data_IF_614765239255
#
_entry.id   IF_614765239255
#
_cell.length_a   1.000
_cell.length_b   1.000
_cell.length_c   1.000
_cell.angle_alpha   90.00
_cell.angle_beta   90.00
_cell.angle_gamma   90.00
#
_symmetry.space_group_name_H-M   'P 1'
#
loop_
_entity.id
_entity.type
_entity.pdbx_description
1 polymer ?
#
# COMPACT_ATOMS: atom_id res chain seq x y z
N UNK A 1 -17.70 -24.35 24.47
CA UNK A 1 -17.41 -23.44 23.16
C UNK A 1 -15.70 -22.95 22.91
N UNK A 2 -15.28 -23.13 22.46
CA UNK A 2 -13.81 -23.41 21.79
C UNK A 2 -13.64 -22.08 21.79
N UNK A 3 -12.90 -21.13 22.17
CA UNK A 3 -12.08 -19.42 21.28
C UNK A 3 -11.44 -20.01 19.94
N UNK A 4 -11.89 -19.22 18.68
CA UNK A 4 -10.98 -19.40 17.52
C UNK A 4 -10.08 -18.86 17.88
N UNK A 5 -8.59 -19.37 18.30
CA UNK A 5 -7.29 -18.73 18.25
C UNK A 5 -6.98 -18.23 16.94
N UNK A 6 -7.08 -17.26 16.68
CA UNK A 6 -6.58 -16.54 15.17
C UNK A 6 -4.93 -16.72 15.34
N UNK A 7 -4.82 -17.37 14.30
CA UNK A 7 -3.60 -17.81 13.72
C UNK A 7 -2.83 -16.05 13.44
N UNK A 8 -1.74 -15.73 14.46
CA UNK A 8 -1.24 -14.52 14.40
C UNK A 8 -0.17 -14.66 13.58
N UNK A 9 0.47 -13.96 12.99
CA UNK A 9 1.74 -13.81 12.01
C UNK A 9 2.66 -13.01 13.14
N UNK A 10 3.74 -14.65 13.55
CA UNK A 10 4.96 -14.24 14.13
C UNK A 10 6.13 -14.06 13.39
N UNK A 11 6.75 -12.85 14.00
CA UNK A 11 7.82 -12.56 13.32
C UNK A 11 9.67 -13.43 13.79
N UNK A 12 9.96 -13.46 12.64
CA UNK A 12 11.61 -14.15 13.14
C UNK A 12 12.00 -13.35 12.35
N UNK A 13 13.21 -13.34 12.95
CA UNK A 13 14.75 -12.54 12.25
C UNK A 13 15.52 -13.38 12.07
N UNK A 14 15.74 -13.52 11.12
CA UNK A 14 17.20 -14.20 10.26
C UNK A 14 18.20 -13.04 9.52
N UNK A 15 19.31 -13.89 9.86
CA UNK A 15 20.30 -13.83 8.89
C UNK A 15 20.95 -14.02 8.27
N UNK A 16 22.32 -13.64 7.11
CA UNK A 16 21.76 -14.12 5.99
C UNK A 16 22.38 -15.98 5.90
N UNK A 17 23.41 -16.17 6.99
CA UNK A 17 24.64 -17.48 7.40
C UNK A 17 23.05 -18.19 8.26
N UNK A 18 21.95 -17.74 8.30
CA UNK A 18 21.23 -18.82 9.32
C UNK A 18 19.84 -19.68 8.23
N UNK A 19 20.15 -20.73 8.13
CA UNK A 19 20.00 -22.28 7.58
C UNK A 19 18.71 -22.71 8.04
N UNK A 20 17.65 -21.52 8.02
CA UNK A 20 16.40 -21.74 8.60
C UNK A 20 15.49 -22.26 7.18
N UNK A 21 15.10 -23.76 7.55
CA UNK A 21 14.60 -24.43 6.41
C UNK A 21 13.38 -24.31 6.32
N UNK A 22 12.47 -23.94 6.96
CA UNK A 22 11.00 -23.25 6.82
C UNK A 22 10.66 -22.42 5.77
N UNK A 23 12.17 -20.69 6.01
CA UNK A 23 11.94 -19.54 5.20
C UNK A 23 12.75 -20.39 3.98
N UNK A 24 13.76 -21.01 3.82
CA UNK A 24 14.50 -21.34 2.41
C UNK A 24 13.33 -22.13 1.61
N UNK A 25 12.17 -23.09 2.39
CA UNK A 25 11.31 -23.87 1.32
C UNK A 25 10.14 -23.26 0.44
N UNK A 26 10.04 -21.71 1.01
CA UNK A 26 8.92 -20.60 0.38
C UNK A 26 9.81 -20.40 -1.15
N UNK A 27 11.01 -20.36 -1.28
CA UNK A 27 11.85 -20.03 -2.59
C UNK A 27 11.83 -21.79 -3.27
N UNK A 28 11.53 -20.74 -4.67
CA UNK A 28 11.97 -22.27 -5.62
C UNK A 28 12.64 -22.96 -5.46
N UNK A 29 14.11 -22.29 -5.46
CA UNK A 29 15.56 -22.94 -5.71
C UNK A 29 16.01 -22.95 -3.53
N UNK A 30 14.74 -22.94 -2.67
CA UNK A 30 15.72 -23.51 -1.84
C UNK A 30 16.66 -22.32 -1.30
N UNK A 31 18.29 -23.07 -0.25
CA UNK A 31 18.70 -22.35 -0.03
C UNK A 31 19.92 -22.14 -0.75
N UNK A 32 19.96 -20.83 -2.04
CA UNK A 32 20.80 -20.28 -2.64
C UNK A 32 21.75 -19.27 -2.16
N UNK A 33 22.65 -19.27 -2.88
CA UNK A 33 24.00 -18.35 -2.87
C UNK A 33 23.37 -16.62 -2.71
N UNK A 34 22.93 -15.99 -1.81
CA UNK A 34 22.36 -14.40 -1.74
C UNK A 34 23.62 -13.90 -2.83
N UNK A 35 23.29 -12.82 -3.87
CA UNK A 35 24.31 -12.30 -4.70
C UNK A 35 24.96 -11.00 -4.18
N UNK A 36 26.09 -10.24 -4.07
CA UNK A 36 26.78 -9.81 -3.43
C UNK A 36 26.17 -8.07 -3.67
N UNK A 37 26.45 -7.08 -2.92
CA UNK A 37 25.77 -6.43 -2.62
C UNK A 37 26.03 -5.30 -3.72
N UNK A 38 26.96 -5.08 -4.05
CA UNK A 38 27.56 -4.32 -5.87
C UNK A 38 26.72 -4.99 -6.52
N UNK A 39 25.80 -5.98 -6.93
CA UNK A 39 24.98 -6.16 -7.43
C UNK A 39 23.20 -5.86 -7.67
N UNK A 40 24.04 -4.81 -6.38
CA UNK A 40 21.93 -4.34 -5.62
C UNK A 40 21.81 -3.09 -6.54
N UNK A 41 23.10 -2.52 -6.97
CA UNK A 41 23.29 -1.52 -7.18
C UNK A 41 23.50 -0.06 -6.25
N UNK A 42 23.90 1.36 -6.56
CA UNK A 42 23.84 1.76 -5.41
C UNK A 42 21.91 2.22 -4.83
N UNK A 43 22.15 2.41 -3.02
CA UNK A 43 21.01 2.49 -2.65
C UNK A 43 20.44 4.23 -3.04
N UNK A 44 21.24 4.88 -4.04
CA UNK A 44 20.54 6.06 -4.02
C UNK A 44 19.78 6.17 -5.26
N UNK A 45 19.79 5.29 -6.19
CA UNK A 45 19.83 4.94 -7.39
C UNK A 45 18.20 4.33 -7.51
N UNK A 46 17.73 4.23 -6.38
CA UNK A 46 16.09 3.80 -6.29
C UNK A 46 15.43 4.89 -7.00
N UNK A 47 14.77 4.80 -8.53
CA UNK A 47 13.92 5.61 -9.29
C UNK A 47 12.57 4.96 -8.85
N UNK A 48 11.99 5.23 -7.25
CA UNK A 48 11.03 5.01 -6.62
C UNK A 48 10.11 5.65 -7.44
N UNK A 49 9.02 5.60 -8.29
CA UNK A 49 7.79 6.08 -8.77
C UNK A 49 7.04 6.54 -8.33
N UNK A 50 7.71 8.02 -7.32
CA UNK A 50 7.38 8.26 -6.56
C UNK A 50 5.52 8.03 -5.44
N UNK A 51 5.54 8.03 -4.27
CA UNK A 51 4.08 7.60 -3.95
C UNK A 51 3.32 8.91 -4.38
N UNK A 52 2.16 8.58 -4.67
CA UNK A 52 1.28 9.78 -5.11
C UNK A 52 -0.13 9.49 -4.44
N UNK A 53 -0.75 10.59 -4.18
CA UNK A 53 -2.06 10.57 -3.29
C UNK A 53 -2.77 11.36 -4.46
N UNK A 54 -4.14 10.64 -4.25
CA UNK A 54 -5.23 11.09 -5.23
C UNK A 54 -6.66 11.12 -3.90
N UNK A 55 -7.17 12.30 -4.61
CA UNK A 55 -8.58 12.21 -3.90
C UNK A 55 -9.84 12.25 -4.59
N UNK A 56 -10.53 11.74 -3.87
CA UNK A 56 -12.12 11.30 -4.43
C UNK A 56 -13.05 12.25 -3.82
N UNK A 57 -13.57 13.06 -4.29
CA UNK A 57 -14.26 14.13 -3.62
C UNK A 57 -15.51 14.66 -4.92
N UNK A 58 -17.02 14.33 -4.08
CA UNK A 58 -18.35 15.19 -4.83
C UNK A 58 -18.77 16.52 -4.15
N UNK A 59 -17.86 17.15 -3.17
CA UNK A 59 -18.08 18.43 -2.28
C UNK A 59 -18.70 19.48 -3.26
N UNK A 60 -18.05 19.30 -5.01
CA UNK A 60 -18.39 20.39 -5.88
C UNK A 60 -20.12 20.21 -6.75
N UNK A 61 -20.59 19.20 -6.39
CA UNK A 61 -21.86 18.91 -6.74
C UNK A 61 -21.81 17.14 -7.74
N UNK A 62 -20.81 17.12 -8.36
CA UNK A 62 -20.00 15.92 -9.06
C UNK A 62 -19.12 15.59 -8.26
N UNK A 63 -18.73 14.16 -9.37
CA UNK A 63 -17.69 13.20 -8.05
C UNK A 63 -16.34 13.65 -9.31
N UNK A 64 -15.42 14.44 -8.50
CA UNK A 64 -14.04 14.47 -8.99
C UNK A 64 -13.07 13.49 -8.68
N UNK A 65 -12.14 13.03 -9.51
CA UNK A 65 -10.84 12.07 -8.98
C UNK A 65 -9.64 13.28 -9.35
N UNK A 66 -8.74 13.90 -8.48
CA UNK A 66 -7.61 14.58 -8.92
C UNK A 66 -6.76 13.94 -7.62
N UNK A 67 -5.20 13.90 -8.21
CA UNK A 67 -3.88 13.93 -7.98
C UNK A 67 -3.93 14.93 -7.12
N UNK A 68 -3.31 14.84 -5.66
CA UNK A 68 -3.49 16.08 -4.72
C UNK A 68 -1.74 16.29 -3.93
N UNK A 69 -0.90 15.18 -3.97
CA UNK A 69 0.35 15.15 -3.69
C UNK A 69 0.97 13.84 -4.53
N UNK A 70 2.06 14.23 -4.22
CA UNK A 70 3.27 13.12 -5.06
C UNK A 70 5.01 12.98 -4.23
N UNK A 71 5.33 11.98 -4.15
CA UNK A 71 6.71 11.97 -3.55
C UNK A 71 6.30 12.04 -2.07
N UNK A 72 7.58 13.28 -1.28
CA UNK A 72 7.44 13.96 -0.14
C UNK A 72 6.52 14.69 0.30
N UNK A 73 5.72 14.86 -0.87
CA UNK A 73 4.61 15.87 -0.26
C UNK A 73 3.45 15.06 0.38
N UNK A 74 3.50 13.45 0.31
CA UNK A 74 2.44 13.18 0.34
C UNK A 74 2.78 12.90 1.79
N UNK A 75 1.81 12.91 2.53
CA UNK A 75 1.45 13.31 3.81
C UNK A 75 0.08 13.14 4.17
N UNK A 76 0.28 12.50 5.59
CA UNK A 76 -0.89 11.69 6.35
C UNK A 76 -2.20 13.00 6.75
N UNK A 77 -1.99 13.94 7.00
CA UNK A 77 -2.15 15.42 7.31
C UNK A 77 -3.36 15.58 6.11
N UNK A 78 -3.27 15.08 4.77
CA UNK A 78 -4.04 15.28 3.77
C UNK A 78 -5.24 14.64 3.58
N UNK A 79 -5.19 13.50 4.97
CA UNK A 79 -6.52 12.97 4.56
C UNK A 79 -7.72 13.80 5.21
N UNK A 80 -9.02 13.99 4.31
CA UNK A 80 -9.68 14.80 5.20
C UNK A 80 -10.83 13.41 5.45
N UNK A 81 -11.64 13.52 6.58
CA UNK A 81 -12.08 12.77 7.07
C UNK A 81 -13.63 12.99 5.97
N UNK A 82 -13.82 13.53 5.26
CA UNK A 82 -15.05 13.47 4.67
C UNK A 82 -14.92 13.30 2.57
N UNK A 83 -13.56 12.87 2.70
CA UNK A 83 -13.60 12.23 1.13
C UNK A 83 -12.65 10.76 0.79
N UNK A 84 -12.51 10.30 0.11
CA UNK A 84 -12.01 9.15 -0.19
C UNK A 84 -10.73 9.59 -0.61
N UNK A 85 -9.56 8.43 -0.56
CA UNK A 85 -8.54 8.99 -0.70
C UNK A 85 -7.72 8.01 -1.23
N UNK A 86 -6.74 7.53 -2.63
CA UNK A 86 -6.22 6.68 -3.32
C UNK A 86 -4.50 6.87 -3.27
N UNK A 87 -4.04 5.83 -2.63
CA UNK A 87 -2.89 6.24 -2.03
C UNK A 87 -2.08 5.06 -3.10
N UNK A 88 -1.13 5.66 -4.03
CA UNK A 88 0.15 4.76 -4.34
C UNK A 88 1.38 4.66 -3.62
N UNK A 89 1.14 3.70 -2.99
CA UNK A 89 2.98 3.35 -2.08
C UNK A 89 3.93 3.18 -2.82
N UNK A 90 3.63 2.74 -4.39
CA UNK A 90 4.88 1.56 -5.39
C UNK A 90 4.50 0.29 -5.01
N UNK A 91 4.63 -0.39 -3.93
CA UNK A 91 4.19 -2.02 -3.82
C UNK A 91 2.71 -2.38 -3.60
N UNK A 92 1.79 -1.49 -3.03
CA UNK A 92 0.43 -1.65 -2.74
C UNK A 92 -0.33 -0.31 -3.11
N UNK A 93 -1.97 -0.33 -3.40
CA UNK A 93 -2.74 0.71 -3.77
C UNK A 93 -3.61 0.77 -2.50
N UNK A 94 -3.81 1.50 -1.45
CA UNK A 94 -4.59 1.63 -0.92
C UNK A 94 -5.87 2.43 -0.74
N UNK A 95 -6.96 2.35 -0.49
CA UNK A 95 -8.01 3.30 -0.81
C UNK A 95 -8.83 3.47 0.67
N UNK A 96 -8.09 4.57 1.05
CA UNK A 96 -8.61 4.65 2.73
C UNK A 96 -10.23 5.54 2.45
N UNK A 97 -10.91 5.51 3.21
CA UNK A 97 -12.26 5.57 3.56
C UNK A 97 -12.24 6.19 4.78
N UNK A 98 -12.63 7.97 4.25
CA UNK A 98 -13.49 8.46 5.24
C UNK A 98 -14.24 8.19 6.08
N UNK A 99 -14.48 8.51 7.25
CA UNK A 99 -16.22 8.52 7.89
C UNK A 99 -17.18 9.34 7.72
N UNK A 100 -16.68 10.70 7.27
CA UNK A 100 -18.04 11.66 6.43
C UNK A 100 -17.79 11.77 5.21
N UNK A 101 -17.08 10.74 4.65
CA UNK A 101 -17.56 10.37 2.91
C UNK A 101 -18.65 10.08 2.48
N UNK A 102 -18.77 10.64 1.41
CA UNK A 102 -20.50 10.20 0.80
C UNK A 102 -20.59 9.41 0.61
N UNK A 103 -21.86 8.29 0.38
CA UNK A 103 -21.96 7.19 0.12
C UNK A 103 -21.86 6.99 -1.36
N UNK A 104 -21.70 7.92 -2.51
CA UNK A 104 -21.78 7.69 -3.86
C UNK A 104 -19.65 7.59 -3.97
N UNK A 105 -19.27 8.33 -3.13
CA UNK A 105 -17.39 8.47 -3.12
C UNK A 105 -17.42 6.92 -2.52
N UNK A 106 -17.54 6.45 -1.52
CA UNK A 106 -17.74 4.98 -0.98
C UNK A 106 -18.03 3.89 -1.53
N UNK A 107 -19.00 4.07 -2.75
CA UNK A 107 -19.45 2.96 -3.55
C UNK A 107 -18.58 2.93 -4.98
N UNK A 108 -17.90 4.29 -4.93
CA UNK A 108 -17.13 4.64 -6.53
C UNK A 108 -15.42 4.72 -6.25
N UNK A 109 -14.98 3.91 -4.43
CA UNK A 109 -13.94 4.04 -4.51
C UNK A 109 -13.15 3.42 -5.21
N UNK A 110 -13.65 1.84 -5.14
CA UNK A 110 -12.67 0.66 -5.50
C UNK A 110 -13.03 0.60 -7.12
N UNK A 111 -13.99 1.06 -7.51
CA UNK A 111 -14.01 1.26 -9.01
C UNK A 111 -12.78 2.10 -9.66
N UNK A 112 -12.53 3.11 -8.87
CA UNK A 112 -11.54 4.34 -9.11
C UNK A 112 -10.12 3.87 -8.85
N UNK A 113 -9.91 3.27 -7.59
CA UNK A 113 -8.58 2.52 -7.77
C UNK A 113 -8.43 1.57 -8.85
N UNK A 114 -9.23 0.80 -9.36
CA UNK A 114 -9.03 -0.22 -10.26
C UNK A 114 -8.71 0.61 -11.84
N UNK A 115 -9.77 1.16 -11.93
CA UNK A 115 -9.40 2.23 -13.19
C UNK A 115 -8.03 2.84 -13.12
N UNK A 116 -7.66 3.30 -11.99
CA UNK A 116 -6.23 3.70 -11.58
C UNK A 116 -5.13 3.03 -11.79
N UNK A 117 -5.25 1.61 -11.26
CA UNK A 117 -4.45 1.03 -11.71
C UNK A 117 -4.14 0.38 -13.56
N UNK A 118 -5.14 0.49 -14.07
CA UNK A 118 -5.28 0.56 -15.32
C UNK A 118 -4.36 1.17 -16.44
N UNK A 119 -5.00 2.54 -16.16
CA UNK A 119 -4.41 4.06 -16.69
C UNK A 119 -3.15 4.21 -16.14
N UNK A 120 -2.58 4.22 -15.35
CA UNK A 120 -1.05 3.74 -14.81
C UNK A 120 -0.32 2.48 -15.21
N UNK A 121 -0.94 1.77 -16.06
CA UNK A 121 -0.05 0.79 -16.26
C UNK A 121 0.56 -0.09 -15.10
N UNK A 122 0.17 0.04 -13.82
CA UNK A 122 0.44 -0.25 -13.19
C UNK A 122 0.55 -2.44 -12.91
N UNK A 123 1.55 -3.15 -12.21
CA UNK A 123 1.57 -4.75 -12.17
C UNK A 123 -0.18 -4.96 -11.78
N UNK A 124 -1.07 -5.91 -12.34
CA UNK A 124 -1.84 -6.46 -12.34
C UNK A 124 -1.92 -7.44 -11.05
N UNK A 125 -0.85 -7.60 -10.57
CA UNK A 125 -0.78 -8.18 -9.19
C UNK A 125 -0.50 -7.43 -8.00
N UNK A 126 -0.34 -5.87 -8.22
CA UNK A 126 -0.57 -5.10 -7.25
C UNK A 126 -1.93 -5.19 -6.44
N UNK A 127 -1.54 -5.57 -4.67
CA UNK A 127 -2.92 -5.43 -3.95
C UNK A 127 -2.82 -4.17 -4.21
N UNK A 128 -4.52 -4.72 -3.71
CA UNK A 128 -5.39 -3.01 -3.67
C UNK A 128 -6.10 -3.29 -2.14
N UNK A 129 -5.99 -2.31 -1.40
CA UNK A 129 -6.29 -2.88 0.30
C UNK A 129 -7.88 -1.60 0.64
N UNK A 130 -8.50 -1.70 0.79
CA UNK A 130 -9.60 -0.57 1.81
C UNK A 130 -9.28 -0.55 3.02
N UNK A 131 -8.81 0.61 3.20
CA UNK A 131 -8.33 1.27 4.70
C UNK A 131 -9.91 1.83 5.08
N UNK A 132 -10.44 1.85 6.28
CA UNK A 132 -11.56 2.62 7.08
C UNK A 132 -10.95 3.71 7.95
N UNK A 133 -10.96 4.96 8.18
CA UNK A 133 -10.82 5.94 8.49
C UNK A 133 -10.91 5.03 10.66
N UNK A 134 -9.85 4.91 11.16
CA UNK A 134 -10.43 4.93 12.53
C UNK A 134 -9.44 3.11 12.67
N UNK A 135 -9.50 2.59 11.42
CA UNK A 135 -9.15 0.91 10.93
C UNK A 135 -7.77 0.90 10.21
N UNK A 136 -7.33 1.90 10.32
CA UNK A 136 -5.61 2.01 9.75
C UNK A 136 -4.42 0.66 9.96
N UNK A 137 -3.90 0.51 9.77
CA UNK A 137 -2.70 -0.64 10.05
C UNK A 137 -1.30 -0.36 9.58
N UNK A 138 -0.74 -0.89 10.59
CA UNK A 138 0.91 -0.29 10.69
C UNK A 138 1.39 -0.26 9.16
N UNK A 139 1.15 -0.83 8.24
CA UNK A 139 1.63 -0.90 6.46
C UNK A 139 1.08 0.63 6.16
N UNK A 140 -0.02 0.79 6.36
CA UNK A 140 -0.76 1.84 6.11
C UNK A 140 -0.22 2.87 6.38
N UNK A 141 0.36 2.98 7.93
CA UNK A 141 1.03 4.19 8.33
C UNK A 141 2.36 4.55 7.84
N UNK A 142 2.92 3.15 7.46
CA UNK A 142 4.20 3.49 7.75
C UNK A 142 4.59 4.00 6.11
N UNK A 143 3.30 4.12 5.14
CA UNK A 143 3.34 4.94 3.80
C UNK A 143 3.88 6.17 3.89
N UNK A 144 3.44 6.95 4.78
CA UNK A 144 3.57 8.45 5.11
C UNK A 144 4.87 8.40 5.49
N UNK A 145 5.38 7.66 6.00
CA UNK A 145 7.08 7.43 6.64
C UNK A 145 7.49 8.39 5.15
N UNK A 146 8.92 8.76 5.50
CA UNK A 146 9.65 8.79 4.24
C UNK A 146 9.54 10.27 3.42
#
# INVERSE_FOLDING_TARGET
MTGLSWNSPRIVVLEEDDKEETFWSYFKDGYGQVKPAIEGGEDDDIKSSGKQLYRLTDTSGTLEFKKVATGKDVHRALLHSNDVFILDSGSEIFVWIGKGASMIEKKKAMDYAKAYLVKEKKPSHLPVSIILEGGENEVFEHSFDF
#
